data_IF_435823028692
#
_entry.id   IF_435823028692
#
_cell.length_a   1.000
_cell.length_b   1.000
_cell.length_c   1.000
_cell.angle_alpha   90.00
_cell.angle_beta   90.00
_cell.angle_gamma   90.00
#
_symmetry.space_group_name_H-M   'P 1'
#
loop_
_entity.id
_entity.type
_entity.pdbx_description
1 polymer ?
#
# COMPACT_ATOMS: atom_id res chain seq x y z
N UNK A 1 1.87 -25.51 -1.05
CA UNK A 1 1.90 -24.38 -1.55
C UNK A 1 0.55 -24.18 -0.67
N UNK A 2 0.46 -23.04 0.10
CA UNK A 2 -0.79 -22.71 0.57
C UNK A 2 -1.91 -21.82 -0.40
N UNK A 3 -2.71 -21.83 -0.44
CA UNK A 3 -3.88 -20.63 -0.72
C UNK A 3 -4.43 -19.43 -0.37
N UNK A 4 -3.85 -18.45 -0.98
CA UNK A 4 -3.95 -17.11 -0.61
C UNK A 4 -5.36 -17.07 -1.48
N UNK A 5 -6.80 -16.66 -0.64
CA UNK A 5 -7.50 -15.60 -1.60
C UNK A 5 -7.95 -14.60 -0.84
N UNK A 6 -8.02 -13.76 -1.69
CA UNK A 6 -7.99 -12.22 -1.63
C UNK A 6 -8.81 -11.01 -2.21
N UNK A 7 -9.72 -10.48 -1.53
CA UNK A 7 -10.45 -9.28 -2.07
C UNK A 7 -9.96 -7.80 -2.14
N UNK A 8 -9.75 -6.89 -3.07
CA UNK A 8 -8.69 -5.54 -3.16
C UNK A 8 -10.04 -4.92 -3.79
N UNK A 9 -10.22 -3.79 -2.44
CA UNK A 9 -10.96 -2.17 -3.11
C UNK A 9 -10.29 -0.79 -3.13
N UNK A 10 -9.79 -1.03 -4.05
CA UNK A 10 -8.74 0.43 -4.19
C UNK A 10 -9.11 1.47 -4.34
N UNK A 11 -10.62 1.88 -3.68
CA UNK A 11 -11.21 2.79 -3.46
C UNK A 11 -10.57 3.87 -3.53
N UNK A 12 -10.91 5.40 -3.68
CA UNK A 12 -10.66 6.84 -3.22
C UNK A 12 -10.71 7.20 -2.53
N UNK A 13 -11.67 6.53 -1.44
CA UNK A 13 -11.85 7.12 -0.23
C UNK A 13 -10.85 6.44 1.02
N UNK A 14 -10.86 4.92 0.09
CA UNK A 14 -10.11 3.90 0.97
C UNK A 14 -9.48 2.57 0.12
N UNK A 15 -8.86 2.09 0.54
CA UNK A 15 -8.20 0.76 0.26
C UNK A 15 -8.85 -0.43 1.31
N UNK A 16 -9.56 -1.05 0.71
CA UNK A 16 -10.30 -1.95 2.01
C UNK A 16 -9.61 -3.27 1.21
N UNK A 17 -9.67 -4.14 2.24
CA UNK A 17 -8.85 -5.71 1.55
C UNK A 17 -9.38 -6.58 2.66
N UNK A 18 -9.52 -7.57 2.33
CA UNK A 18 -10.46 -8.88 2.81
C UNK A 18 -9.49 -10.10 2.46
N UNK A 19 -8.95 -10.95 3.06
CA UNK A 19 -8.09 -12.25 2.76
C UNK A 19 -8.06 -13.19 3.61
N UNK A 20 -8.01 -14.06 3.08
CA UNK A 20 -7.88 -16.03 3.94
C UNK A 20 -6.96 -16.58 3.45
N UNK A 21 -6.06 -17.00 4.50
CA UNK A 21 -5.35 -17.87 4.19
C UNK A 21 -6.01 -19.25 4.04
N UNK A 22 -5.44 -20.76 3.78
CA UNK A 22 -5.73 -21.69 3.92
C UNK A 22 -5.84 -22.18 5.60
N UNK A 23 -7.42 -23.00 5.42
CA UNK A 23 -7.65 -23.33 7.17
C UNK A 23 -7.26 -22.19 7.91
N UNK A 24 -7.33 -21.17 7.65
CA UNK A 24 -7.35 -19.39 8.52
C UNK A 24 -8.99 -18.81 8.42
N UNK A 25 -8.64 -17.74 10.18
CA UNK A 25 -10.16 -17.46 9.78
C UNK A 25 -9.58 -15.85 8.49
N UNK A 26 -10.97 -15.18 8.16
CA UNK A 26 -10.48 -14.38 7.18
C UNK A 26 -9.99 -13.22 8.51
N UNK A 27 -9.13 -12.20 7.25
CA UNK A 27 -8.64 -11.03 8.12
C UNK A 27 -9.07 -9.85 7.45
N UNK A 28 -9.24 -8.52 7.80
CA UNK A 28 -9.65 -7.45 6.91
C UNK A 28 -8.69 -6.49 7.50
N UNK A 29 -8.84 -5.20 6.83
CA UNK A 29 -8.04 -4.05 7.40
C UNK A 29 -8.43 -3.13 6.09
N UNK A 30 -7.85 -1.73 6.37
CA UNK A 30 -8.15 -0.73 5.38
C UNK A 30 -6.55 0.23 5.39
N UNK A 31 -6.63 0.72 4.23
CA UNK A 31 -5.36 1.77 4.20
C UNK A 31 -6.18 3.01 3.56
N UNK A 32 -5.46 4.03 4.05
CA UNK A 32 -5.78 5.44 3.78
C UNK A 32 -5.62 5.60 2.21
N UNK A 33 -6.27 6.37 1.13
CA UNK A 33 -6.34 6.14 -0.03
C UNK A 33 -4.98 6.71 -1.01
N UNK A 34 -4.02 7.24 0.12
CA UNK A 34 -2.79 8.07 -0.42
C UNK A 34 -1.63 7.13 -1.38
N UNK A 35 -1.06 7.67 -2.16
CA UNK A 35 -0.40 6.98 -2.89
C UNK A 35 0.78 8.02 -3.75
N UNK A 36 2.24 7.80 -3.36
CA UNK A 36 2.98 9.54 -3.60
C UNK A 36 4.45 8.83 -4.36
N UNK A 37 4.29 8.93 -5.30
CA UNK A 37 6.03 8.64 -5.71
C UNK A 37 7.20 9.31 -4.74
N UNK A 38 8.00 8.98 -4.56
CA UNK A 38 9.20 9.03 -3.28
C UNK A 38 10.63 8.73 -3.65
N UNK A 39 11.48 9.50 -3.59
CA UNK A 39 12.86 9.29 -3.34
C UNK A 39 13.42 7.78 -3.62
N UNK A 40 13.69 6.88 -4.62
CA UNK A 40 14.19 5.77 -4.68
C UNK A 40 14.72 5.67 -2.65
N UNK A 41 15.71 6.17 -2.44
CA UNK A 41 16.35 5.81 -1.27
C UNK A 41 15.63 6.46 -0.25
N UNK A 42 14.10 7.08 0.04
CA UNK A 42 13.37 7.22 0.80
C UNK A 42 13.40 6.17 2.32
N UNK A 43 13.27 5.25 2.05
CA UNK A 43 13.17 4.13 3.50
C UNK A 43 14.43 5.01 4.36
N UNK A 44 15.45 5.03 3.55
CA UNK A 44 16.70 5.53 5.00
C UNK A 44 17.08 7.19 4.42
N UNK A 45 16.13 8.11 3.64
CA UNK A 45 16.79 9.60 3.43
C UNK A 45 15.73 10.08 4.02
N UNK A 46 14.40 9.70 4.61
CA UNK A 46 13.47 9.97 5.62
C UNK A 46 13.81 10.38 6.87
N UNK A 47 14.97 9.63 7.58
CA UNK A 47 15.64 10.13 8.50
C UNK A 47 14.96 9.65 9.97
N UNK A 48 13.26 9.13 9.72
CA UNK A 48 12.25 8.81 10.55
C UNK A 48 12.98 7.13 10.40
N UNK A 49 13.40 6.70 12.02
CA UNK A 49 13.11 5.34 12.15
C UNK A 49 11.45 4.51 11.35
N UNK A 50 11.63 3.63 10.91
CA UNK A 50 10.59 3.15 10.16
C UNK A 50 10.33 2.20 11.22
N UNK A 51 10.53 2.73 12.40
CA UNK A 51 10.22 0.65 12.96
C UNK A 51 8.61 0.41 13.26
N UNK A 52 8.13 1.56 12.71
CA UNK A 52 6.66 0.77 12.62
C UNK A 52 6.04 0.27 11.09
N UNK A 53 6.21 -1.16 10.92
CA UNK A 53 5.70 -2.04 10.17
C UNK A 53 4.08 -1.95 10.22
N UNK A 54 3.72 -0.35 9.96
CA UNK A 54 2.29 -0.66 9.30
C UNK A 54 1.85 -0.64 7.95
N UNK A 55 0.60 -0.62 7.84
CA UNK A 55 0.13 -0.43 6.30
C UNK A 55 0.06 0.68 6.43
N UNK A 56 -0.10 2.01 7.21
CA UNK A 56 -0.51 3.57 6.94
C UNK A 56 1.19 4.03 6.10
N UNK A 57 2.16 3.21 6.46
CA UNK A 57 3.61 3.59 6.29
C UNK A 57 4.46 3.04 5.58
N UNK A 58 3.58 2.07 4.25
CA UNK A 58 4.51 0.89 3.52
C UNK A 58 4.71 1.80 2.39
N UNK A 59 5.80 1.32 1.60
CA UNK A 59 6.11 1.59 0.63
C UNK A 59 6.87 0.72 -0.35
N UNK A 60 6.42 0.53 -1.65
CA UNK A 60 6.84 -0.50 -3.00
C UNK A 60 7.96 0.33 -3.63
N UNK A 61 8.76 -0.61 -3.90
CA UNK A 61 9.56 0.03 -5.13
C UNK A 61 9.22 -0.76 -6.38
N UNK A 62 9.19 -0.19 -7.58
CA UNK A 62 8.26 -0.96 -8.90
C UNK A 62 9.10 0.50 -9.92
N UNK A 63 10.42 -0.77 -10.58
CA UNK A 63 10.88 -0.43 -11.88
C UNK A 63 12.02 0.82 -10.91
N UNK A 64 12.16 1.97 -11.28
CA UNK A 64 13.17 2.92 -11.30
C UNK A 64 12.59 4.12 -10.00
N UNK A 65 10.93 3.89 -9.47
CA UNK A 65 10.51 4.35 -8.74
C UNK A 65 9.68 4.04 -7.58
N UNK A 66 10.25 4.67 -6.74
CA UNK A 66 9.80 4.55 -4.86
C UNK A 66 8.32 4.86 -5.13
N UNK A 67 7.38 4.06 -4.43
CA UNK A 67 5.86 4.74 -3.74
C UNK A 67 5.70 4.48 -2.41
N UNK A 68 5.37 5.77 -1.80
CA UNK A 68 4.84 5.45 -0.35
C UNK A 68 3.25 5.08 -0.59
N UNK A 69 3.05 5.01 0.87
CA UNK A 69 0.82 4.39 0.43
C UNK A 69 1.04 5.02 1.92
N UNK A 70 -0.73 5.14 1.87
CA UNK A 70 -1.37 4.67 3.18
C UNK A 70 -1.27 6.52 4.04
N UNK A 71 -1.42 6.34 5.11
CA UNK A 71 -1.54 8.24 5.65
C UNK A 71 0.18 8.89 5.72
N UNK A 72 0.90 8.21 5.37
CA UNK A 72 2.56 8.68 5.49
C UNK A 72 2.41 9.27 3.70
N UNK A 73 1.56 8.91 2.82
CA UNK A 73 1.74 9.26 1.61
C UNK A 73 1.40 10.85 1.45
N UNK A 74 0.56 11.07 2.25
CA UNK A 74 -1.00 12.45 2.24
C UNK A 74 -0.05 13.55 2.38
N UNK A 75 1.14 13.78 2.88
CA UNK A 75 1.91 14.84 2.89
C UNK A 75 2.46 15.63 1.53
N UNK A 76 2.87 14.63 0.68
CA UNK A 76 3.55 14.64 -0.48
C UNK A 76 2.17 15.25 -1.88
N UNK A 77 2.54 15.87 -2.50
CA UNK A 77 1.83 16.32 -3.76
C UNK A 77 1.49 15.34 -4.73
N UNK A 78 0.07 15.25 -5.59
CA UNK A 78 -0.40 14.45 -6.24
C UNK A 78 -0.84 13.29 -5.16
N UNK A 79 -0.45 12.93 -4.24
CA UNK A 79 -0.82 11.73 -3.35
C UNK A 79 -2.21 11.63 -3.68
N UNK A 80 -3.45 12.28 -3.50
CA UNK A 80 -4.57 11.76 -3.68
C UNK A 80 -5.08 11.16 -4.76
N UNK A 81 -5.85 10.59 -4.93
CA UNK A 81 -6.60 10.06 -6.68
C UNK A 81 -7.50 11.29 -6.72
N UNK A 82 -7.58 11.77 -7.75
CA UNK A 82 -8.19 12.92 -7.71
C UNK A 82 -9.29 12.65 -9.05
N UNK A 83 -10.51 13.65 -9.49
CA UNK A 83 -11.14 12.97 -10.27
C UNK A 83 -10.38 13.23 -11.73
N UNK A 84 -9.40 13.93 -12.38
CA UNK A 84 -8.94 13.70 -13.59
C UNK A 84 -7.80 12.24 -13.73
N UNK A 85 -7.12 11.74 -12.45
CA UNK A 85 -6.45 10.82 -12.65
C UNK A 85 -7.25 9.82 -12.71
N UNK A 86 -6.35 8.92 -13.93
CA UNK A 86 -6.80 7.21 -13.92
C UNK A 86 -6.29 6.73 -12.48
N UNK A 87 -7.63 6.07 -12.05
CA UNK A 87 -7.40 5.37 -11.04
C UNK A 87 -6.17 4.07 -10.67
N UNK A 88 -6.71 3.62 -12.29
CA UNK A 88 -5.59 2.15 -12.07
C UNK A 88 -4.24 2.76 -11.95
N UNK A 89 -3.74 3.90 -12.02
CA UNK A 89 -1.98 4.04 -12.01
C UNK A 89 -1.88 4.02 -10.54
N UNK A 90 -2.59 4.46 -9.45
CA UNK A 90 -2.11 4.45 -7.92
C UNK A 90 -2.72 3.22 -7.12
N UNK A 91 -4.23 2.67 -8.43
CA UNK A 91 -4.29 1.27 -7.76
C UNK A 91 -3.65 0.26 -7.80
N UNK A 92 -2.40 0.16 -8.69
CA UNK A 92 -1.53 -1.10 -8.95
C UNK A 92 -0.52 -1.02 -7.80
N UNK A 93 0.06 -0.06 -7.35
CA UNK A 93 1.54 0.08 -6.05
C UNK A 93 0.41 -0.17 -4.84
N UNK A 94 -0.88 0.31 -4.76
CA UNK A 94 -1.55 -0.53 -3.51
C UNK A 94 -1.62 -1.34 -2.68
N UNK A 95 -2.05 -2.08 -4.73
CA UNK A 95 -2.14 -3.63 -4.52
C UNK A 95 -1.00 -4.03 -3.93
N UNK A 96 0.31 -3.48 -4.80
CA UNK A 96 1.31 -4.62 -4.68
C UNK A 96 1.85 -4.18 -3.24
N UNK A 97 1.60 -2.99 -2.29
CA UNK A 97 1.82 -2.70 -1.16
C UNK A 97 1.02 -3.83 -0.25
N UNK A 98 -0.30 -4.26 -0.48
CA UNK A 98 -1.08 -4.72 -0.12
C UNK A 98 -0.52 -6.37 0.53
N UNK A 99 -0.24 -6.85 -0.85
CA UNK A 99 0.43 -8.24 -1.15
C UNK A 99 1.70 -8.50 -0.07
N UNK A 100 2.80 -7.25 -0.46
CA UNK A 100 4.14 -7.23 0.59
C UNK A 100 3.31 -7.13 1.88
N UNK A 101 2.78 -6.86 2.69
CA UNK A 101 2.21 -6.37 3.65
C UNK A 101 2.02 -7.62 4.70
N UNK A 102 0.75 -8.44 3.21
CA UNK A 102 0.02 -9.97 3.74
C UNK A 102 1.46 -11.17 3.86
N UNK A 103 2.09 -10.86 3.02
CA UNK A 103 3.68 -11.86 2.64
C UNK A 103 4.35 -11.96 4.06
N UNK A 104 4.49 -10.66 4.64
CA UNK A 104 5.43 -10.34 6.01
C UNK A 104 4.86 -10.95 7.65
N UNK A 105 3.60 -11.58 7.13
CA UNK A 105 2.29 -12.21 8.24
C UNK A 105 2.41 -13.47 8.25
N UNK A 106 3.09 -13.79 6.96
CA UNK A 106 2.99 -15.58 7.14
C UNK A 106 4.64 -15.75 7.38
#
# INVERSE_FOLDING_TARGET
MSKLKIVIDPGSSATKVAYCLENASTQCFVMSPYCAAVPSDYPQSSGWGMGYTHVENAWVSHGDTCYLLGAGAKKFQGSAVRNNDLKYIKALYKILGVLSHIQSQL
#
